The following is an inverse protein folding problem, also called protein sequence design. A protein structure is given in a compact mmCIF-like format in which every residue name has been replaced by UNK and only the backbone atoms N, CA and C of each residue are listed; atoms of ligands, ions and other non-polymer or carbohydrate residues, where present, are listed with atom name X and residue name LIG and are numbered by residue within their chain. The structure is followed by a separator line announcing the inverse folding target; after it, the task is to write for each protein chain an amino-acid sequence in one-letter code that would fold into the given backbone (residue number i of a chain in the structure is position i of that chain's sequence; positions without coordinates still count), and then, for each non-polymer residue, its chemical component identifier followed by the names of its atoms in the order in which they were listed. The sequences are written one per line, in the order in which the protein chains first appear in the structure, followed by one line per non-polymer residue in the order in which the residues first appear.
data_IF_201617724413
#
_entry.id   IF_201617724413
#
_cell.length_a   1.000
_cell.length_b   1.000
_cell.length_c   1.000
_cell.angle_alpha   90.00
_cell.angle_beta   90.00
_cell.angle_gamma   90.00
#
_symmetry.space_group_name_H-M   'P 1'
#
loop_
_entity.id
_entity.type
_entity.pdbx_description
1 polymer ?
#
# COMPACT_ATOMS: atom_id res chain seq x y z
N UNK A 1 -8.35 -3.48 -4.52
CA UNK A 1 -8.61 -2.08 -4.81
C UNK A 1 -10.03 -1.87 -5.92
N UNK A 2 -10.01 -0.67 -5.86
CA UNK A 2 -11.71 -0.29 -6.78
C UNK A 2 -11.36 0.34 -7.83
N UNK A 3 -12.32 -0.15 -7.92
CA UNK A 3 -12.82 0.33 -10.00
C UNK A 3 -13.87 1.67 -10.33
N UNK A 4 -14.36 2.24 -8.58
CA UNK A 4 -14.90 3.51 -8.68
C UNK A 4 -14.43 3.67 -6.83
N UNK A 5 -13.77 5.11 -6.78
CA UNK A 5 -12.82 5.48 -6.36
C UNK A 5 -14.10 6.87 -5.51
N UNK A 6 -13.77 6.82 -3.97
CA UNK A 6 -14.73 8.19 -3.52
C UNK A 6 -13.91 9.40 -3.47
N UNK A 7 -12.77 9.36 -4.56
CA UNK A 7 -11.96 11.01 -4.30
C UNK A 7 -12.26 11.37 -6.00
N UNK A 8 -13.03 11.95 -5.26
CA UNK A 8 -13.69 13.68 -6.42
C UNK A 8 -13.10 13.46 -7.91
N UNK A 9 -12.02 13.36 -7.73
CA UNK A 9 -11.28 13.68 -9.45
C UNK A 9 -10.51 12.26 -9.80
N UNK A 10 -10.85 10.70 -9.21
CA UNK A 10 -9.96 9.79 -9.33
C UNK A 10 -10.80 8.72 -9.78
N UNK A 11 -11.20 8.18 -11.19
CA UNK A 11 -12.21 7.14 -10.96
C UNK A 11 -11.61 5.72 -10.36
N UNK A 12 -10.28 5.51 -10.30
CA UNK A 12 -9.79 3.93 -10.11
C UNK A 12 -8.71 4.19 -9.12
N UNK A 13 -8.39 3.15 -8.28
CA UNK A 13 -6.89 3.58 -7.75
C UNK A 13 -6.19 2.37 -8.05
N UNK A 14 -5.28 2.25 -8.30
CA UNK A 14 -4.04 0.61 -8.46
C UNK A 14 -3.29 1.08 -8.26
N UNK A 15 -2.38 0.04 -7.03
CA UNK A 15 -1.09 -0.60 -6.01
C UNK A 15 -0.71 -1.14 -7.04
N UNK A 16 0.49 -1.02 -7.84
CA UNK A 16 1.12 -2.58 -8.51
C UNK A 16 2.38 -2.79 -7.85
N UNK A 17 2.50 -2.30 -6.24
CA UNK A 17 3.50 -2.67 -5.56
C UNK A 17 2.82 -3.07 -3.89
N UNK A 18 3.28 -3.81 -3.25
CA UNK A 18 3.21 -3.57 -1.88
C UNK A 18 4.30 -3.79 -0.76
N UNK A 19 4.66 -3.39 -0.13
CA UNK A 19 5.83 -3.13 0.35
C UNK A 19 6.81 -2.33 -0.31
N UNK A 20 8.16 -2.30 0.65
CA UNK A 20 9.30 -1.37 0.36
C UNK A 20 10.59 -1.95 1.54
N UNK A 21 11.46 -1.76 0.69
CA UNK A 21 12.54 -2.13 2.00
C UNK A 21 13.26 -0.66 2.64
N UNK A 22 13.57 -0.78 3.62
CA UNK A 22 13.66 0.59 4.81
C UNK A 22 14.99 1.19 4.79
N UNK A 23 15.32 2.14 4.25
CA UNK A 23 16.64 3.12 3.80
C UNK A 23 16.61 4.01 4.95
N UNK A 24 16.02 3.92 5.45
CA UNK A 24 16.16 5.45 6.65
C UNK A 24 15.54 4.98 7.92
N UNK A 25 15.87 6.06 8.75
CA UNK A 25 14.74 6.36 9.71
C UNK A 25 13.54 7.15 9.67
N UNK A 26 13.26 7.94 8.67
CA UNK A 26 12.05 8.23 8.10
C UNK A 26 10.70 7.02 7.54
N UNK A 27 11.23 5.93 7.19
CA UNK A 27 10.33 4.75 7.28
C UNK A 27 9.59 4.09 8.70
N UNK A 28 9.78 5.02 9.67
CA UNK A 28 9.46 4.59 10.87
C UNK A 28 8.23 4.43 11.06
N UNK A 29 7.27 5.65 10.83
CA UNK A 29 6.12 5.32 10.24
C UNK A 29 5.32 5.52 9.00
N UNK A 30 5.78 4.81 8.20
CA UNK A 30 5.07 4.45 7.00
C UNK A 30 4.24 4.01 6.90
N UNK A 31 2.80 4.99 6.23
CA UNK A 31 1.16 4.24 6.33
C UNK A 31 1.38 3.31 5.27
N UNK A 32 2.16 2.94 4.17
CA UNK A 32 2.33 2.00 3.60
C UNK A 32 2.77 0.65 4.00
N UNK A 33 3.40 0.58 4.55
CA UNK A 33 3.94 -0.79 5.87
C UNK A 33 2.70 -1.50 6.53
N UNK A 34 1.93 -0.25 6.74
CA UNK A 34 1.05 -0.92 7.72
C UNK A 34 0.23 -1.12 6.48
N UNK A 35 -0.61 -0.65 5.82
CA UNK A 35 -1.18 -1.35 4.48
C UNK A 35 -0.72 -2.47 3.75
N UNK A 36 0.67 -2.86 3.55
CA UNK A 36 1.60 -3.96 3.19
C UNK A 36 1.24 -5.41 4.21
N UNK A 37 1.41 -5.08 5.64
CA UNK A 37 1.10 -6.24 6.54
C UNK A 37 -0.26 -6.78 6.96
N UNK A 38 -1.33 -5.69 6.44
CA UNK A 38 -2.87 -6.34 6.55
C UNK A 38 -2.79 -7.75 5.71
N UNK A 39 -1.49 -8.08 4.01
CA UNK A 39 -1.74 -9.24 3.99
C UNK A 39 -1.13 -10.35 4.34
N UNK A 40 -0.28 -10.09 5.53
CA UNK A 40 0.73 -10.90 5.79
C UNK A 40 0.79 -12.36 5.95
N UNK A 41 1.30 -12.86 5.33
CA UNK A 41 1.11 -14.69 5.13
C UNK A 41 0.35 -15.07 3.81
N UNK A 42 0.08 -13.76 2.90
CA UNK A 42 -0.43 -14.20 1.54
C UNK A 42 -0.13 -13.87 0.43
N UNK A 43 -0.34 -13.96 -0.87
CA UNK A 43 0.59 -13.97 -1.72
C UNK A 43 0.75 -12.89 -2.13
N UNK A 44 -0.11 -11.93 -1.51
CA UNK A 44 0.51 -10.67 -1.96
C UNK A 44 1.43 -9.48 -0.97
N UNK A 45 1.54 -10.20 0.11
CA UNK A 45 2.45 -9.68 1.01
C UNK A 45 3.94 -9.88 0.83
N UNK A 46 4.86 -8.20 0.40
CA UNK A 46 6.36 -8.33 0.26
C UNK A 46 6.84 -9.69 0.93
#
# INVERSE_FOLDING_TARGET
MGSQTDIEWADRTWNPVTGCSKISSGCKYCYAETQAERFAGGKAFP
#
